data_IF_588473192511
#
_entry.id   IF_588473192511
#
_cell.length_a   1.000
_cell.length_b   1.000
_cell.length_c   1.000
_cell.angle_alpha   90.00
_cell.angle_beta   90.00
_cell.angle_gamma   90.00
#
_symmetry.space_group_name_H-M   'P 1'
#
loop_
_entity.id
_entity.type
_entity.pdbx_description
1 polymer ?
#
# COMPACT_ATOMS: atom_id res chain seq x y z
N UNK A 1 -23.66 -3.50 76.91
CA UNK A 1 -22.23 -4.17 77.19
C UNK A 1 -21.03 -4.69 75.85
N UNK A 2 -20.52 -3.66 75.15
CA UNK A 2 -19.35 -4.01 74.19
C UNK A 2 -18.71 -5.45 74.10
N UNK A 3 -18.25 -5.88 72.97
CA UNK A 3 -17.65 -6.74 72.77
C UNK A 3 -17.38 -6.55 71.04
N UNK A 4 -15.77 -6.07 70.85
CA UNK A 4 -15.19 -6.05 69.98
C UNK A 4 -15.28 -7.48 69.81
N UNK A 5 -14.30 -8.16 68.29
CA UNK A 5 -13.69 -7.70 67.80
C UNK A 5 -14.14 -8.90 66.44
N UNK A 6 -13.83 -9.18 65.02
CA UNK A 6 -12.26 -9.14 64.42
C UNK A 6 -12.40 -9.21 62.48
N UNK A 7 -11.42 -8.51 61.92
CA UNK A 7 -11.46 -8.01 60.54
C UNK A 7 -11.69 -9.77 60.16
N UNK A 8 -12.43 -9.65 58.64
CA UNK A 8 -12.27 -10.36 57.34
C UNK A 8 -12.73 -9.45 56.58
N UNK A 9 -12.19 -8.92 55.43
CA UNK A 9 -11.04 -9.60 54.68
C UNK A 9 -11.66 -8.82 53.01
N UNK A 10 -10.27 -8.61 52.79
CA UNK A 10 -10.36 -7.43 51.41
C UNK A 10 -10.41 -8.70 50.36
N UNK A 11 -11.49 -8.90 49.80
CA UNK A 11 -12.02 -10.07 48.43
C UNK A 11 -11.50 -8.89 47.35
N UNK A 12 -10.43 -8.57 46.72
CA UNK A 12 -10.69 -7.62 45.32
C UNK A 12 -10.56 -8.92 44.47
N UNK A 13 -12.06 -9.51 44.17
CA UNK A 13 -11.91 -10.19 42.46
C UNK A 13 -11.00 -9.22 41.66
N UNK A 14 -9.98 -8.95 41.37
CA UNK A 14 -9.61 -8.44 39.92
C UNK A 14 -9.71 -9.43 38.93
N UNK A 15 -11.17 -9.89 38.35
CA UNK A 15 -10.85 -10.52 36.97
C UNK A 15 -10.62 -9.54 36.21
N UNK A 16 -8.82 -10.13 36.19
CA UNK A 16 -8.00 -9.70 35.31
C UNK A 16 -8.71 -10.90 33.88
N UNK A 17 -9.43 -10.08 33.10
CA UNK A 17 -9.14 -11.16 31.89
C UNK A 17 -8.02 -10.81 31.13
N UNK A 18 -7.23 -12.20 31.42
CA UNK A 18 -5.97 -12.16 30.71
C UNK A 18 -6.65 -12.36 29.15
N UNK A 19 -7.30 -11.41 28.39
CA UNK A 19 -7.27 -11.60 27.11
C UNK A 19 -5.76 -11.98 26.66
N UNK A 20 -5.56 -13.13 26.24
CA UNK A 20 -4.45 -13.65 25.52
C UNK A 20 -4.98 -13.01 24.17
N UNK A 21 -4.25 -11.76 23.90
CA UNK A 21 -4.05 -11.48 22.65
C UNK A 21 -3.16 -12.24 21.57
N UNK A 22 -3.60 -13.59 21.18
CA UNK A 22 -3.19 -14.18 19.95
C UNK A 22 -3.02 -13.06 18.71
N UNK A 23 -2.36 -12.06 18.71
CA UNK A 23 -1.93 -11.11 17.83
C UNK A 23 -2.01 -12.16 16.45
N UNK A 24 -3.46 -12.00 15.80
CA UNK A 24 -4.09 -12.30 14.77
C UNK A 24 -2.86 -11.72 13.52
N UNK A 25 -2.22 -12.69 13.19
CA UNK A 25 -1.95 -12.36 11.81
C UNK A 25 -2.37 -12.32 10.71
N UNK A 26 -2.56 -11.14 10.86
CA UNK A 26 -3.11 -11.06 9.49
C UNK A 26 -2.76 -11.56 8.09
N UNK A 27 -3.01 -12.73 7.66
CA UNK A 27 -2.51 -13.00 6.39
C UNK A 27 -2.37 -12.34 4.99
N UNK A 28 -1.21 -12.20 4.54
CA UNK A 28 -0.63 -11.95 3.63
C UNK A 28 -1.74 -11.85 2.60
N UNK A 29 -2.24 -11.09 1.62
CA UNK A 29 -3.19 -11.28 0.38
C UNK A 29 -2.40 -11.57 -0.75
N UNK A 30 -2.90 -12.84 -1.57
CA UNK A 30 -2.24 -12.97 -2.59
C UNK A 30 -1.45 -11.96 -3.43
N UNK A 31 -0.23 -12.15 -3.81
CA UNK A 31 0.67 -11.37 -4.64
C UNK A 31 -0.14 -10.76 -6.01
N UNK A 32 0.23 -9.23 -6.16
CA UNK A 32 -0.67 -8.93 -7.52
C UNK A 32 0.58 -9.54 -8.68
N UNK A 33 -0.36 -9.58 -9.93
CA UNK A 33 0.18 -10.09 -10.85
C UNK A 33 0.52 -8.50 -11.96
N UNK A 34 1.67 -9.04 -12.75
CA UNK A 34 1.88 -8.11 -13.44
C UNK A 34 0.64 -7.42 -14.35
N UNK A 35 0.16 -8.42 -14.81
CA UNK A 35 -1.05 -7.97 -15.42
C UNK A 35 -2.27 -7.24 -14.42
N UNK A 36 -2.24 -7.45 -13.09
CA UNK A 36 -3.82 -7.12 -12.04
C UNK A 36 -3.10 -5.28 -11.98
N UNK A 37 -1.34 -5.20 -11.97
CA UNK A 37 -0.80 -3.70 -11.74
C UNK A 37 -0.99 -3.03 -13.44
N UNK A 38 -0.53 -3.73 -13.95
CA UNK A 38 -1.12 -3.18 -15.65
C UNK A 38 -2.29 -2.99 -15.94
N UNK A 39 -3.25 -3.27 -15.56
CA UNK A 39 -4.58 -3.29 -15.75
C UNK A 39 -4.99 -2.05 -14.80
N UNK A 40 -4.85 -1.92 -13.72
CA UNK A 40 -5.03 -0.93 -12.54
C UNK A 40 -4.32 0.23 -12.44
N UNK A 41 -3.10 0.25 -13.52
CA UNK A 41 -2.53 1.60 -13.56
C UNK A 41 -2.85 2.30 -14.77
N UNK A 42 -3.41 1.38 -15.80
CA UNK A 42 -4.01 1.94 -17.01
C UNK A 42 -5.48 2.52 -16.80
N UNK A 43 -6.49 2.01 -15.44
CA UNK A 43 -7.12 2.38 -15.30
C UNK A 43 -7.46 3.65 -14.45
N UNK A 44 -6.23 4.31 -13.92
CA UNK A 44 -6.00 4.76 -12.98
C UNK A 44 -4.78 6.15 -13.37
N UNK A 45 -4.54 5.97 -14.56
CA UNK A 45 -3.71 6.96 -15.61
C UNK A 45 -3.65 8.36 -15.11
N UNK A 46 -4.57 8.42 -15.49
CA UNK A 46 -5.54 10.38 -15.59
C UNK A 46 -5.47 10.50 -13.64
N UNK A 47 -4.79 11.35 -13.60
CA UNK A 47 -4.74 11.71 -12.23
C UNK A 47 -3.72 11.43 -11.01
N UNK A 48 -3.16 9.72 -11.07
CA UNK A 48 -2.56 9.45 -10.47
C UNK A 48 -0.94 9.46 -11.17
N UNK A 49 -0.80 8.97 -12.43
CA UNK A 49 0.25 8.84 -12.71
C UNK A 49 1.01 9.72 -14.10
N UNK A 50 0.03 9.97 -15.27
CA UNK A 50 0.11 11.29 -15.45
C UNK A 50 0.52 12.49 -15.24
N UNK A 51 0.08 12.98 -14.16
CA UNK A 51 0.53 14.27 -13.43
C UNK A 51 2.28 14.07 -12.91
N UNK A 52 2.48 12.87 -12.40
CA UNK A 52 4.01 12.99 -11.76
C UNK A 52 4.83 12.62 -12.46
N UNK A 53 4.38 11.76 -14.13
CA UNK A 53 5.64 11.86 -14.84
C UNK A 53 6.74 13.06 -15.84
N UNK A 54 5.57 13.76 -15.96
CA UNK A 54 5.95 15.29 -16.78
C UNK A 54 6.92 15.76 -15.97
N UNK A 55 6.67 16.00 -14.26
CA UNK A 55 7.08 17.04 -13.49
C UNK A 55 8.65 15.51 -12.88
N UNK A 56 8.56 14.28 -13.25
CA UNK A 56 9.98 13.88 -12.99
C UNK A 56 10.93 13.81 -14.17
N UNK A 57 10.80 14.68 -15.42
CA UNK A 57 11.35 14.64 -16.22
C UNK A 57 11.52 16.14 -16.79
N UNK A 58 11.42 16.73 -15.96
CA UNK A 58 11.52 18.74 -16.47
C UNK A 58 10.83 19.07 -17.64
N UNK A 59 9.27 18.06 -17.81
CA UNK A 59 8.38 18.61 -18.91
C UNK A 59 7.53 18.42 -18.39
N UNK A 60 6.90 19.42 -17.58
CA UNK A 60 5.85 19.95 -16.45
C UNK A 60 4.52 20.29 -17.07
N UNK A 61 4.30 20.62 -18.67
CA UNK A 61 3.85 21.00 -19.53
C UNK A 61 3.23 20.02 -20.36
N UNK A 62 3.56 19.18 -20.60
CA UNK A 62 3.67 18.08 -21.55
C UNK A 62 2.60 16.79 -21.23
N UNK A 63 1.80 16.51 -21.99
CA UNK A 63 0.93 15.54 -21.94
C UNK A 63 1.93 14.23 -22.40
N UNK A 64 0.97 12.82 -21.71
CA UNK A 64 1.66 11.41 -21.90
C UNK A 64 0.96 10.49 -21.89
N UNK A 65 0.80 9.73 -22.54
CA UNK A 65 0.69 8.49 -22.51
C UNK A 65 1.07 7.66 -22.43
N UNK A 66 0.47 6.50 -21.14
CA UNK A 66 1.10 5.47 -21.37
C UNK A 66 1.35 4.39 -22.17
N UNK A 67 2.27 3.62 -22.66
CA UNK A 67 2.07 2.72 -23.46
C UNK A 67 2.61 1.25 -22.78
N UNK A 68 3.12 1.19 -21.47
CA UNK A 68 3.25 -0.47 -21.00
C UNK A 68 3.60 0.01 -19.92
N UNK A 69 3.37 -1.04 -18.81
CA UNK A 69 3.82 -1.81 -17.45
C UNK A 69 4.37 -3.09 -17.43
N UNK A 70 6.09 -2.71 -16.62
CA UNK A 70 6.55 -4.14 -16.87
C UNK A 70 7.45 -4.14 -15.43
N UNK A 71 8.11 -5.42 -15.83
CA UNK A 71 9.33 -5.20 -14.67
C UNK A 71 8.98 -5.25 -13.43
N UNK A 72 7.27 -5.69 -12.79
CA UNK A 72 7.03 -5.90 -11.08
C UNK A 72 7.93 -6.92 -10.34
N UNK A 73 7.89 -5.61 -9.34
CA UNK A 73 8.89 -6.43 -8.36
C UNK A 73 8.28 -6.22 -7.24
N UNK A 74 7.39 -7.26 -6.13
CA UNK A 74 6.63 -7.03 -5.01
C UNK A 74 7.35 -8.09 -4.04
N UNK A 75 7.07 -7.09 -2.65
CA UNK A 75 8.02 -7.59 -1.23
C UNK A 75 6.56 -6.99 -0.33
N UNK A 76 6.46 -8.03 0.73
CA UNK A 76 5.68 -8.43 1.83
C UNK A 76 5.95 -6.84 2.59
N UNK A 77 4.94 -6.17 2.70
CA UNK A 77 5.83 -4.95 3.87
C UNK A 77 4.11 -4.54 4.98
N UNK A 78 4.57 -4.97 6.13
CA UNK A 78 3.13 -5.84 6.53
C UNK A 78 1.53 -6.90 6.48
N UNK A 79 0.45 -5.81 5.99
CA UNK A 79 -0.43 -6.65 5.73
C UNK A 79 -1.02 -6.24 4.00
N UNK A 80 0.24 -5.72 3.17
CA UNK A 80 0.02 -4.82 2.05
C UNK A 80 1.19 -5.07 1.29
N UNK A 81 1.38 -5.66 -0.22
CA UNK A 81 1.99 -5.89 -1.33
C UNK A 81 3.04 -4.86 -1.61
N UNK A 82 4.46 -4.42 -1.56
CA UNK A 82 4.98 -3.01 -1.63
C UNK A 82 5.41 -3.59 -3.06
N UNK A 83 4.89 -2.85 -4.38
CA UNK A 83 5.54 -3.27 -5.62
C UNK A 83 6.15 -1.92 -6.20
N UNK A 84 7.26 -2.64 -6.56
CA UNK A 84 7.91 -1.65 -7.76
C UNK A 84 7.83 -1.96 -9.28
N UNK A 85 7.63 -1.11 -10.29
CA UNK A 85 7.20 -1.76 -11.62
C UNK A 85 7.79 -0.09 -12.45
N UNK A 86 8.31 -0.98 -13.69
CA UNK A 86 8.34 0.20 -14.77
C UNK A 86 7.15 0.17 -15.62
N UNK A 87 7.01 1.36 -15.83
CA UNK A 87 5.73 2.55 -16.60
C UNK A 87 6.68 2.94 -17.98
N UNK A 88 6.48 2.53 -19.17
CA UNK A 88 6.71 3.07 -20.49
C UNK A 88 5.95 3.81 -21.16
N UNK A 89 6.26 5.26 -21.63
CA UNK A 89 5.10 6.06 -22.44
C UNK A 89 5.88 7.18 -23.50
N UNK A 90 5.14 7.84 -23.45
CA UNK A 90 5.33 8.89 -24.61
C UNK A 90 4.79 10.06 -24.12
N UNK A 91 5.14 11.16 -24.52
CA UNK A 91 5.09 12.51 -24.64
C UNK A 91 4.10 13.14 -25.86
N UNK A 92 3.25 13.70 -25.84
CA UNK A 92 2.74 14.24 -27.11
C UNK A 92 3.83 14.43 -28.27
N UNK A 93 5.10 15.00 -27.94
CA UNK A 93 6.32 15.71 -29.14
C UNK A 93 6.73 14.61 -29.71
N UNK A 94 6.50 13.07 -29.50
CA UNK A 94 6.92 11.46 -29.39
C UNK A 94 8.02 11.22 -28.82
N UNK A 95 8.43 11.83 -27.77
CA UNK A 95 9.88 11.45 -26.93
C UNK A 95 9.16 10.28 -25.71
N UNK A 96 9.74 9.12 -26.22
CA UNK A 96 9.24 8.01 -25.17
C UNK A 96 9.89 8.26 -23.86
N UNK A 97 9.31 7.53 -22.97
CA UNK A 97 10.63 7.69 -21.74
C UNK A 97 10.08 6.29 -21.03
N UNK A 98 10.75 5.89 -19.76
CA UNK A 98 10.82 5.09 -19.00
C UNK A 98 11.26 5.39 -17.37
N UNK A 99 10.16 5.38 -16.80
CA UNK A 99 10.53 5.27 -15.12
C UNK A 99 9.85 4.30 -14.45
N UNK A 100 10.52 3.80 -13.05
CA UNK A 100 10.13 3.44 -12.01
C UNK A 100 8.96 3.92 -11.08
N UNK A 101 8.34 3.12 -11.25
CA UNK A 101 6.86 4.12 -10.13
C UNK A 101 6.79 2.86 -9.10
N UNK A 102 6.37 3.20 -7.40
CA UNK A 102 6.45 2.41 -6.48
C UNK A 102 5.24 2.50 -5.72
N UNK A 103 4.44 1.44 -5.57
CA UNK A 103 2.53 1.39 -5.01
C UNK A 103 2.91 0.63 -3.83
N UNK A 104 2.20 0.74 -2.86
CA UNK A 104 1.47 -0.07 -1.72
C UNK A 104 -0.32 -0.72 -2.29
N UNK A 105 -0.03 -2.09 -2.63
CA UNK A 105 -1.68 -2.74 -2.97
C UNK A 105 -1.81 -3.28 -2.20
N UNK A 106 -3.08 -3.04 -1.82
CA UNK A 106 -4.04 -3.99 -1.13
C UNK A 106 -4.89 -4.89 -1.87
N UNK A 107 -5.65 -6.09 -1.20
CA UNK A 107 -7.30 -6.38 -1.93
C UNK A 107 -8.61 -6.04 -1.87
N UNK A 108 -9.35 -5.46 -2.25
CA UNK A 108 -10.81 -5.71 -2.09
C UNK A 108 -11.33 -6.80 -1.75
N UNK A 109 -12.33 -6.67 -1.15
CA UNK A 109 -13.32 -8.08 -0.89
C UNK A 109 -13.97 -8.52 -2.02
N UNK A 110 -14.03 -8.16 -3.62
CA UNK A 110 -14.01 -9.16 -5.12
C UNK A 110 -12.67 -9.20 -5.09
N UNK A 111 -11.99 -8.81 -4.69
CA UNK A 111 -10.47 -9.90 -5.04
C UNK A 111 -9.63 -8.51 -5.91
N UNK A 112 -10.32 -7.80 -6.70
CA UNK A 112 -9.64 -6.61 -7.14
C UNK A 112 -8.14 -5.95 -6.73
N UNK A 113 -7.70 -4.96 -7.15
CA UNK A 113 -6.52 -4.26 -6.34
C UNK A 113 -6.84 -2.59 -6.32
N UNK A 114 -6.44 -2.87 -5.09
CA UNK A 114 -6.87 -1.35 -4.43
C UNK A 114 -5.49 -0.62 -4.00
N UNK A 115 -4.99 0.59 -4.74
CA UNK A 115 -3.74 1.09 -4.52
C UNK A 115 -4.49 2.07 -2.72
N UNK A 116 -3.07 1.73 -1.99
CA UNK A 116 -3.28 2.34 -0.58
C UNK A 116 -2.45 3.52 -0.77
N UNK A 117 -0.97 3.71 -1.46
CA UNK A 117 -0.02 4.82 -1.60
C UNK A 117 0.60 4.50 -2.76
N UNK A 118 1.43 5.66 -3.29
CA UNK A 118 1.74 5.57 -4.53
C UNK A 118 2.83 6.62 -3.95
N UNK A 119 4.34 5.62 -3.78
CA UNK A 119 5.45 5.95 -3.66
C UNK A 119 6.28 6.93 -5.05
N UNK A 120 6.53 8.01 -5.20
CA UNK A 120 6.87 8.85 -5.98
C UNK A 120 8.03 9.47 -5.96
N UNK A 121 9.29 8.24 -5.92
CA UNK A 121 10.87 9.12 -5.60
C UNK A 121 11.29 9.45 -6.74
N UNK A 122 11.62 10.56 -7.01
CA UNK A 122 12.66 10.94 -7.98
C UNK A 122 13.77 10.34 -6.98
N UNK A 123 14.20 9.14 -7.71
CA UNK A 123 15.45 8.46 -7.92
C UNK A 123 17.01 9.53 -8.43
N UNK A 124 17.39 9.56 -6.95
CA UNK A 124 18.58 10.70 -6.91
C UNK A 124 19.42 9.33 -6.95
N UNK A 125 20.23 9.48 -8.13
CA UNK A 125 21.29 8.53 -8.81
C UNK A 125 22.26 8.62 -7.57
#
# INVERSE_FOLDING_TARGET
MRKLTIAAGLALLVAACASSETARVTPLPAQPTEAEVRDYVAAHWEGDYDAWVPKSMKQEKAKNVLVSVSKLYCRPYYAVWYCDFEIAGRFDDGVAYTRVATSQFERKADGSLQKTLLFVEPRRR
#
